data_IF_892051703800
#
_entry.id   IF_892051703800
#
_cell.length_a   1.000
_cell.length_b   1.000
_cell.length_c   1.000
_cell.angle_alpha   90.00
_cell.angle_beta   90.00
_cell.angle_gamma   90.00
#
_symmetry.space_group_name_H-M   'P 1'
#
loop_
_entity.id
_entity.type
_entity.pdbx_description
1 polymer ?
#
# COMPACT_ATOMS: atom_id res chain seq x y z
N UNK A 1 13.70 11.61 -29.73
CA UNK A 1 13.11 11.18 -28.74
C UNK A 1 11.79 10.75 -28.68
N UNK A 2 10.65 11.30 -29.09
CA UNK A 2 9.43 11.06 -29.11
C UNK A 2 9.15 9.62 -30.03
N UNK A 3 9.77 9.98 -31.52
CA UNK A 3 9.76 9.01 -33.05
C UNK A 3 10.37 8.30 -32.78
N UNK A 4 11.70 7.99 -31.55
CA UNK A 4 12.26 6.45 -31.28
C UNK A 4 11.75 5.81 -30.57
N UNK A 5 10.98 6.25 -29.14
CA UNK A 5 10.29 5.14 -28.28
C UNK A 5 9.15 4.90 -28.93
N UNK A 6 8.32 5.49 -30.34
CA UNK A 6 7.24 4.51 -30.71
C UNK A 6 7.79 3.99 -31.47
N UNK A 7 9.16 3.86 -32.13
CA UNK A 7 9.74 2.65 -33.17
C UNK A 7 10.03 1.90 -31.86
N UNK A 8 10.60 1.78 -30.78
CA UNK A 8 10.91 0.59 -29.79
C UNK A 8 10.05 -0.32 -29.27
N UNK A 9 8.69 0.58 -29.23
CA UNK A 9 7.39 -0.28 -29.10
C UNK A 9 6.67 -0.69 -29.81
N UNK A 10 6.94 -0.58 -30.95
CA UNK A 10 6.34 -1.31 -31.93
C UNK A 10 7.24 -2.77 -32.53
N UNK A 11 8.52 -2.64 -32.14
CA UNK A 11 9.33 -3.43 -32.13
C UNK A 11 9.66 -4.81 -31.48
N UNK A 12 8.95 -4.60 -30.19
CA UNK A 12 8.58 -5.10 -28.91
C UNK A 12 7.50 -5.85 -29.18
N UNK A 13 7.18 -5.75 -29.80
CA UNK A 13 5.61 -6.41 -30.52
C UNK A 13 5.72 -7.57 -31.63
N UNK A 14 7.06 -7.65 -32.01
CA UNK A 14 7.87 -8.87 -33.19
C UNK A 14 8.65 -9.45 -32.63
N UNK A 15 8.39 -10.37 -32.38
CA UNK A 15 9.34 -11.42 -31.60
C UNK A 15 10.14 -12.00 -32.58
N UNK A 16 11.31 -11.01 -32.90
CA UNK A 16 12.47 -11.39 -33.77
C UNK A 16 13.63 -11.39 -32.90
N UNK A 17 14.28 -12.44 -33.11
CA UNK A 17 15.54 -12.71 -32.85
C UNK A 17 16.67 -11.80 -31.73
N UNK A 18 16.94 -12.47 -30.32
CA UNK A 18 17.76 -11.25 -29.67
C UNK A 18 19.32 -10.68 -30.08
N UNK A 19 19.68 -10.96 -30.78
CA UNK A 19 20.93 -10.49 -30.78
C UNK A 19 21.02 -8.94 -31.66
N UNK A 20 19.57 -8.53 -32.41
CA UNK A 20 19.97 -7.31 -33.22
C UNK A 20 19.61 -6.20 -31.89
N UNK A 21 18.67 -6.74 -31.30
CA UNK A 21 17.89 -5.79 -29.55
C UNK A 21 19.43 -5.12 -28.76
N UNK A 22 20.02 -6.67 -28.41
CA UNK A 22 21.15 -5.63 -27.74
C UNK A 22 21.85 -4.90 -28.41
N UNK A 23 22.35 -5.27 -29.15
CA UNK A 23 23.09 -4.31 -30.44
C UNK A 23 23.21 -3.43 -30.92
N UNK A 24 21.41 -2.77 -30.40
CA UNK A 24 20.79 -1.30 -31.22
C UNK A 24 20.48 -0.58 -29.90
N UNK A 25 20.60 -1.46 -28.45
CA UNK A 25 20.17 -1.15 -27.14
C UNK A 25 21.64 -0.21 -26.66
N UNK A 26 23.31 -0.99 -26.97
CA UNK A 26 24.06 -0.53 -27.10
C UNK A 26 24.39 0.72 -27.52
N UNK A 27 24.05 0.58 -28.84
CA UNK A 27 24.24 1.85 -29.78
C UNK A 27 24.04 3.18 -28.91
N UNK A 28 22.20 2.91 -28.40
CA UNK A 28 21.58 4.19 -28.16
C UNK A 28 22.24 4.64 -26.79
N UNK A 29 22.29 3.68 -25.88
CA UNK A 29 23.14 4.10 -25.01
C UNK A 29 24.32 5.02 -24.76
N UNK A 30 25.26 4.26 -25.82
CA UNK A 30 26.65 5.12 -26.16
C UNK A 30 26.15 6.75 -26.87
N UNK A 31 24.82 6.91 -27.43
CA UNK A 31 24.27 8.21 -28.22
C UNK A 31 24.25 8.82 -27.11
N UNK A 32 23.07 8.43 -25.89
CA UNK A 32 22.89 8.71 -24.81
C UNK A 32 24.01 9.90 -23.51
N UNK A 33 24.56 9.08 -23.92
CA UNK A 33 26.11 9.27 -23.04
C UNK A 33 26.96 10.50 -23.36
N UNK A 34 27.19 10.03 -24.93
CA UNK A 34 27.60 11.44 -25.49
C UNK A 34 27.26 12.85 -25.62
N UNK A 35 25.92 12.44 -25.63
CA UNK A 35 25.03 13.84 -25.87
C UNK A 35 24.71 13.97 -24.30
N UNK A 36 24.86 13.28 -23.20
CA UNK A 36 24.80 13.52 -21.71
C UNK A 36 26.39 14.67 -21.34
N UNK A 37 27.40 13.90 -21.65
CA UNK A 37 28.84 14.29 -21.81
C UNK A 37 29.43 15.90 -22.56
N UNK A 38 28.60 16.02 -23.82
CA UNK A 38 28.39 17.41 -24.39
C UNK A 38 27.48 18.71 -23.90
N UNK A 39 26.41 18.26 -22.63
CA UNK A 39 25.81 19.01 -22.15
C UNK A 39 26.53 19.43 -21.23
N UNK A 40 27.34 18.71 -20.21
CA UNK A 40 27.99 18.90 -19.51
C UNK A 40 29.01 19.59 -19.31
N UNK A 41 29.45 19.67 -20.69
CA UNK A 41 30.63 20.26 -21.16
C UNK A 41 30.59 21.75 -21.55
N UNK A 42 29.70 21.62 -22.20
CA UNK A 42 28.82 23.58 -22.53
C UNK A 42 27.81 23.88 -20.97
N UNK A 43 27.88 22.86 -19.86
CA UNK A 43 27.87 23.95 -19.00
C UNK A 43 29.23 24.12 -18.07
N UNK A 44 29.93 23.72 -18.25
CA UNK A 44 31.36 24.32 -17.45
C UNK A 44 31.92 25.32 -18.48
N UNK A 45 31.61 25.45 -19.62
CA UNK A 45 32.53 26.54 -20.52
C UNK A 45 31.78 27.70 -20.62
N UNK A 46 30.42 27.89 -19.31
CA UNK A 46 29.50 29.11 -18.94
C UNK A 46 30.08 29.82 -17.80
N UNK A 47 30.61 28.37 -17.15
CA UNK A 47 31.38 28.43 -15.62
C UNK A 47 32.68 29.39 -15.50
N UNK A 48 33.33 29.51 -16.70
CA UNK A 48 34.51 30.07 -16.75
C UNK A 48 34.31 31.44 -17.27
N UNK A 49 33.60 32.12 -17.75
CA UNK A 49 33.03 33.27 -18.63
C UNK A 49 32.51 33.99 -17.19
N UNK A 50 32.11 33.57 -16.19
CA UNK A 50 31.22 34.46 -15.39
C UNK A 50 32.46 35.09 -13.89
N UNK A 51 33.66 34.36 -13.90
CA UNK A 51 34.58 34.48 -12.96
C UNK A 51 35.32 35.84 -13.00
N UNK A 52 35.15 36.51 -14.29
CA UNK A 52 36.11 37.60 -14.93
C UNK A 52 36.00 38.69 -14.36
N UNK A 53 34.56 39.39 -13.86
CA UNK A 53 34.12 40.42 -13.84
C UNK A 53 33.21 40.65 -12.61
N UNK A 54 34.30 40.84 -11.61
CA UNK A 54 34.16 41.81 -10.08
C UNK A 54 34.66 43.18 -9.40
N UNK A 55 35.03 44.21 -9.62
CA UNK A 55 35.84 45.05 -8.68
C UNK A 55 35.12 46.56 -9.09
N UNK A 56 34.08 46.46 -7.40
CA UNK A 56 34.22 48.09 -7.50
C UNK A 56 32.75 48.79 -8.45
N UNK A 57 32.25 49.59 -6.91
CA UNK A 57 31.11 50.24 -6.11
C UNK A 57 31.14 51.66 -6.76
N UNK A 58 30.00 52.62 -6.67
CA UNK A 58 28.82 52.72 -5.73
C UNK A 58 27.54 53.30 -6.49
N UNK A 59 26.40 53.01 -5.83
CA UNK A 59 24.92 54.14 -5.71
C UNK A 59 24.39 55.22 -6.18
N UNK A 60 23.35 54.62 -6.58
CA UNK A 60 21.84 55.65 -6.04
C UNK A 60 20.66 55.85 -5.90
N UNK A 61 19.98 56.13 -5.36
CA UNK A 61 18.27 56.68 -5.70
C UNK A 61 17.50 56.08 -6.34
N UNK A 62 16.07 55.86 -6.92
CA UNK A 62 15.31 56.63 -5.19
C UNK A 62 13.46 56.11 -6.38
N UNK A 63 12.63 56.04 -5.42
CA UNK A 63 11.27 56.15 -5.21
C UNK A 63 9.89 55.08 -6.79
N UNK A 64 8.78 54.96 -7.10
CA UNK A 64 7.62 55.61 -6.03
C UNK A 64 7.09 54.27 -7.11
N UNK A 65 5.44 53.91 -5.97
CA UNK A 65 4.44 53.50 -6.74
C UNK A 65 3.32 54.48 -7.20
N UNK A 66 2.55 53.68 -7.77
CA UNK A 66 0.83 54.17 -7.47
C UNK A 66 0.07 52.87 -7.67
N UNK A 67 -1.12 52.77 -6.50
CA UNK A 67 -1.73 52.04 -6.82
C UNK A 67 -3.54 52.57 -7.59
N UNK A 68 -4.48 51.84 -7.94
CA UNK A 68 -5.98 52.21 -8.23
C UNK A 68 -7.00 51.55 -7.63
N UNK A 69 -8.00 51.65 -8.24
CA UNK A 69 -9.22 52.41 -6.96
C UNK A 69 -10.42 51.42 -7.47
N UNK A 70 -10.94 51.24 -6.32
CA UNK A 70 -12.86 50.63 -6.52
C UNK A 70 -13.81 51.10 -7.27
N UNK A 71 -14.60 50.54 -7.43
CA UNK A 71 -16.43 50.84 -7.60
C UNK A 71 -16.95 50.17 -7.15
N UNK A 72 -18.79 50.60 -6.84
CA UNK A 72 -19.86 50.12 -5.98
C UNK A 72 -20.33 49.07 -6.37
N UNK A 73 -21.26 48.80 -5.31
CA UNK A 73 -22.21 47.56 -5.63
C UNK A 73 -24.03 48.20 -6.17
N UNK A 74 -25.26 47.24 -6.35
CA UNK A 74 -25.44 46.33 -5.81
C UNK A 74 -27.05 45.39 -6.53
N UNK A 75 -28.13 44.59 -5.98
CA UNK A 75 -27.91 43.94 -4.66
C UNK A 75 -28.71 42.87 -4.88
N UNK A 76 -28.40 41.86 -3.75
CA UNK A 76 -29.22 40.89 -3.54
C UNK A 76 -29.30 39.66 -3.91
N UNK A 77 -29.33 38.32 -3.40
CA UNK A 77 -30.37 37.25 -3.43
C UNK A 77 -29.03 36.42 -2.38
N UNK A 78 -29.64 35.63 -1.51
CA UNK A 78 -29.58 35.14 -0.24
C UNK A 78 -29.37 33.58 -0.68
N UNK A 79 -28.39 32.82 -0.68
CA UNK A 79 -28.17 31.49 -1.05
C UNK A 79 -26.93 31.09 -0.06
N UNK A 80 -27.24 30.45 1.46
CA UNK A 80 -25.88 30.41 2.57
C UNK A 80 -25.41 29.23 2.18
N UNK A 81 -24.67 28.68 0.79
CA UNK A 81 -23.76 28.02 1.09
C UNK A 81 -22.68 28.10 2.19
N UNK A 82 -22.39 27.16 3.00
CA UNK A 82 -21.60 26.53 3.95
C UNK A 82 -20.26 26.69 3.45
N UNK A 83 -19.80 27.72 2.90
CA UNK A 83 -18.27 27.67 2.80
C UNK A 83 -17.51 27.65 3.98
N UNK A 84 -16.81 26.33 3.56
CA UNK A 84 -15.31 25.71 4.37
C UNK A 84 -14.16 26.66 4.24
N UNK A 85 -13.93 27.09 5.06
CA UNK A 85 -12.92 28.19 5.45
C UNK A 85 -11.66 27.27 4.84
N UNK A 86 -10.83 28.18 3.09
CA UNK A 86 -9.91 28.00 2.32
C UNK A 86 -8.54 27.82 3.48
N UNK A 87 -7.83 27.36 4.63
CA UNK A 87 -6.67 26.70 5.02
C UNK A 87 -6.69 25.48 5.31
N UNK A 88 -6.94 24.46 4.98
CA UNK A 88 -6.27 22.95 5.27
C UNK A 88 -4.86 23.20 5.57
N UNK A 89 -4.56 23.45 6.49
CA UNK A 89 -3.36 22.90 7.20
C UNK A 89 -3.22 21.33 6.51
N UNK A 90 -2.04 21.51 6.77
CA UNK A 90 -1.91 19.59 6.73
C UNK A 90 -2.35 18.94 7.69
N UNK A 91 -3.40 18.12 7.39
CA UNK A 91 -4.03 17.51 8.91
C UNK A 91 -2.42 16.62 9.30
N UNK A 92 -1.82 16.33 10.91
CA UNK A 92 -1.04 16.06 11.18
C UNK A 92 -1.60 14.24 10.50
N UNK A 93 0.39 13.55 10.35
CA UNK A 93 0.31 12.12 9.89
C UNK A 93 0.09 11.73 11.46
N UNK A 94 -0.50 10.36 10.88
CA UNK A 94 -0.60 9.53 12.74
C UNK A 94 0.74 9.50 13.19
N UNK A 95 0.74 9.21 14.22
CA UNK A 95 2.11 8.83 15.09
C UNK A 95 2.86 8.44 14.46
N UNK A 96 4.22 9.18 14.03
CA UNK A 96 5.49 9.00 13.17
C UNK A 96 6.04 7.72 13.57
N UNK A 97 5.67 7.29 14.65
CA UNK A 97 6.84 6.02 15.79
C UNK A 97 5.83 5.58 16.45
N UNK A 98 5.88 4.49 17.02
CA UNK A 98 5.41 3.29 17.61
C UNK A 98 5.49 2.27 17.97
N UNK A 99 5.33 0.94 18.66
CA UNK A 99 5.59 0.07 18.99
C UNK A 99 4.26 -1.11 18.32
N UNK A 100 4.87 -2.61 17.61
CA UNK A 100 4.71 -3.47 17.76
C UNK A 100 4.69 -4.82 18.53
N UNK A 101 4.39 -5.11 19.77
CA UNK A 101 4.54 -6.69 20.45
C UNK A 101 5.82 -6.15 20.92
N UNK A 102 5.96 -5.03 21.66
CA UNK A 102 7.01 -4.32 21.87
C UNK A 102 8.28 -3.72 21.25
N UNK A 103 8.08 -3.86 19.87
CA UNK A 103 9.23 -3.70 19.12
C UNK A 103 8.73 -2.36 18.22
N UNK A 104 9.41 -1.29 18.44
CA UNK A 104 9.42 -0.02 17.39
C UNK A 104 9.64 -0.12 16.54
N UNK A 105 8.56 0.45 15.82
CA UNK A 105 8.69 1.06 13.94
C UNK A 105 8.49 2.56 14.20
N UNK A 106 9.62 3.27 12.94
CA UNK A 106 9.14 4.45 12.21
C UNK A 106 8.16 4.62 10.95
N UNK A 107 7.72 5.52 10.90
CA UNK A 107 6.65 5.85 9.98
C UNK A 107 7.58 6.74 8.91
N UNK A 108 8.37 6.40 7.64
CA UNK A 108 8.82 7.07 6.75
C UNK A 108 8.11 8.14 5.79
N UNK A 109 6.53 7.68 6.02
CA UNK A 109 5.16 8.23 4.85
C UNK A 109 5.72 7.86 3.43
N UNK A 110 6.25 6.36 3.93
CA UNK A 110 6.41 5.71 1.88
C UNK A 110 4.94 5.83 1.05
N UNK A 111 4.82 5.61 0.02
CA UNK A 111 3.34 5.41 -0.34
C UNK A 111 2.72 4.05 -0.50
N UNK A 112 3.42 3.22 -0.08
CA UNK A 112 3.26 1.87 0.45
C UNK A 112 2.06 1.69 2.23
N UNK A 113 2.52 2.88 3.01
CA UNK A 113 2.14 2.54 4.45
C UNK A 113 3.11 1.88 5.06
N UNK A 114 3.85 1.57 4.62
CA UNK A 114 5.28 0.42 5.26
C UNK A 114 6.15 1.08 6.14
N UNK A 115 5.99 0.78 7.80
CA UNK A 115 6.65 1.23 8.65
C UNK A 115 7.92 0.56 8.80
N UNK A 116 8.89 0.69 8.98
CA UNK A 116 10.01 0.33 9.21
C UNK A 116 10.86 0.02 10.62
N UNK A 117 11.02 -1.34 11.00
CA UNK A 117 11.93 -1.53 12.57
C UNK A 117 12.92 -0.37 12.75
N UNK A 118 13.18 -0.62 13.84
CA UNK A 118 13.96 0.71 14.75
C UNK A 118 15.25 0.22 14.35
N UNK A 119 15.36 -1.41 14.46
CA UNK A 119 16.39 -2.38 14.81
C UNK A 119 16.28 -3.43 14.09
N UNK A 120 17.48 -4.44 13.65
CA UNK A 120 17.69 -5.41 12.90
C UNK A 120 16.84 -6.66 13.95
N UNK A 121 16.44 -7.75 13.60
CA UNK A 121 16.18 -8.74 14.46
C UNK A 121 17.53 -9.22 14.96
N UNK A 122 17.06 -9.61 16.05
CA UNK A 122 18.13 -9.90 17.48
C UNK A 122 19.16 -8.80 17.71
N UNK A 123 18.63 -7.58 17.25
CA UNK A 123 19.37 -6.02 18.01
C UNK A 123 18.20 -5.76 18.36
N UNK A 124 19.08 -4.57 20.27
CA UNK A 124 18.16 -4.12 20.83
C UNK A 124 18.51 -2.83 20.64
N UNK A 125 19.35 -2.27 19.70
CA UNK A 125 19.91 -0.61 19.16
C UNK A 125 19.58 -0.76 17.72
N UNK A 126 19.31 0.56 17.24
CA UNK A 126 19.56 0.67 15.78
C UNK A 126 21.29 0.53 15.03
N UNK A 127 21.95 0.75 16.02
CA UNK A 127 23.14 0.79 16.01
C UNK A 127 23.84 -0.64 15.28
N UNK A 128 23.22 -1.91 16.57
CA UNK A 128 23.73 -3.10 16.26
C UNK A 128 23.28 -3.89 14.90
N UNK A 129 24.23 -4.67 14.20
CA UNK A 129 23.59 -5.12 12.98
C UNK A 129 23.38 -6.67 13.53
N UNK A 130 22.64 -6.67 14.96
CA UNK A 130 21.61 -8.10 14.81
C UNK A 130 22.50 -9.32 14.61
N UNK A 131 21.20 -10.46 14.24
CA UNK A 131 22.30 -11.89 13.78
C UNK A 131 22.26 -12.03 11.96
N UNK A 132 22.51 -12.94 11.86
CA UNK A 132 22.79 -13.58 10.15
C UNK A 132 22.04 -14.43 10.12
N UNK A 133 20.68 -14.63 8.78
CA UNK A 133 19.95 -15.70 8.49
C UNK A 133 20.46 -16.35 7.03
N UNK A 134 20.67 -17.41 6.93
CA UNK A 134 20.20 -18.07 5.31
C UNK A 134 18.81 -17.21 5.43
N UNK A 135 18.44 -17.16 3.95
CA UNK A 135 17.59 -16.80 3.45
C UNK A 135 15.84 -17.91 3.58
N UNK A 136 15.12 -17.63 4.02
CA UNK A 136 13.97 -18.50 4.73
C UNK A 136 13.93 -19.52 5.82
N UNK A 137 14.86 -19.00 6.77
CA UNK A 137 15.93 -20.19 7.88
C UNK A 137 15.18 -19.31 8.70
N UNK A 138 15.00 -19.75 10.13
CA UNK A 138 14.48 -18.76 11.09
C UNK A 138 15.81 -18.91 12.56
N UNK A 139 16.46 -19.77 12.34
CA UNK A 139 17.77 -20.06 13.73
C UNK A 139 19.02 -20.00 12.51
N UNK A 140 19.84 -19.20 13.33
CA UNK A 140 21.14 -18.91 13.00
C UNK A 140 22.12 -20.43 12.80
N UNK A 141 23.16 -20.13 12.13
CA UNK A 141 23.92 -21.87 11.83
C UNK A 141 24.91 -21.28 12.21
N UNK A 142 25.91 -22.45 12.33
CA UNK A 142 27.41 -22.33 12.69
C UNK A 142 28.17 -22.08 11.34
N UNK A 143 27.60 -22.82 10.24
CA UNK A 143 28.50 -22.54 8.71
C UNK A 143 27.24 -22.36 7.84
N UNK A 144 27.33 -21.42 7.11
CA UNK A 144 26.28 -20.85 5.87
C UNK A 144 27.19 -21.25 4.21
N UNK A 145 26.76 -22.89 4.42
CA UNK A 145 27.16 -23.48 2.85
C UNK A 145 25.76 -23.73 2.27
N UNK A 146 26.22 -23.97 1.08
CA UNK A 146 24.96 -24.86 0.01
C UNK A 146 24.20 -26.40 0.95
N UNK A 147 25.54 -27.31 1.20
CA UNK A 147 25.17 -27.90 1.87
C UNK A 147 24.13 -27.87 3.23
N UNK A 148 24.12 -26.99 3.75
CA UNK A 148 23.56 -26.47 5.22
C UNK A 148 22.46 -25.79 5.08
N UNK A 149 22.13 -25.02 3.81
CA UNK A 149 20.73 -24.60 3.71
C UNK A 149 19.92 -25.61 3.21
N UNK A 150 18.65 -24.91 3.92
CA UNK A 150 17.20 -25.75 3.69
C UNK A 150 16.57 -25.35 2.59
N UNK A 151 16.94 -24.49 2.04
CA UNK A 151 16.43 -24.10 0.60
C UNK A 151 16.81 -23.92 -0.25
N UNK A 152 18.12 -24.78 -0.25
CA UNK A 152 18.71 -24.45 -1.97
C UNK A 152 18.61 -25.72 -2.78
N UNK A 153 18.43 -25.14 -3.20
CA UNK A 153 17.62 -26.10 -4.80
C UNK A 153 16.54 -25.87 -4.74
N UNK A 154 15.73 -25.75 -4.04
CA UNK A 154 14.23 -25.76 -4.05
C UNK A 154 13.42 -24.25 -4.57
N UNK A 155 12.43 -25.19 -5.37
CA UNK A 155 11.45 -24.24 -5.72
C UNK A 155 10.56 -23.33 -4.92
N UNK A 156 11.04 -22.29 -4.36
CA UNK A 156 10.18 -21.77 -3.21
C UNK A 156 9.52 -19.97 -3.69
N UNK A 157 8.38 -19.52 -2.92
CA UNK A 157 7.56 -18.56 -3.04
C UNK A 157 7.93 -17.71 -2.05
N UNK A 158 7.30 -16.23 -2.12
CA UNK A 158 7.62 -15.17 -1.47
C UNK A 158 7.74 -15.70 -0.01
N UNK A 159 8.49 -15.54 0.97
CA UNK A 159 8.25 -16.15 2.13
C UNK A 159 7.88 -15.07 3.29
N UNK A 160 7.40 -13.67 3.14
CA UNK A 160 6.69 -12.43 4.24
C UNK A 160 6.05 -12.75 4.74
N UNK A 161 5.72 -12.80 5.98
CA UNK A 161 5.17 -13.13 7.01
C UNK A 161 4.26 -14.53 7.06
N UNK A 162 5.51 -15.63 6.63
CA UNK A 162 5.05 -16.71 6.94
C UNK A 162 6.01 -17.54 8.09
N UNK A 163 5.67 -17.82 9.17
CA UNK A 163 6.16 -18.19 10.22
C UNK A 163 6.86 -19.33 10.43
N UNK A 164 6.83 -20.12 9.58
CA UNK A 164 7.92 -21.11 9.05
C UNK A 164 9.18 -20.73 8.50
N UNK A 165 9.48 -19.80 7.79
CA UNK A 165 10.27 -18.94 6.83
C UNK A 165 10.51 -17.76 6.93
N UNK A 166 10.03 -16.50 7.89
CA UNK A 166 10.13 -15.45 7.59
C UNK A 166 10.25 -15.48 9.89
N UNK A 167 11.80 -15.19 9.53
CA UNK A 167 12.45 -15.16 10.82
C UNK A 167 11.86 -14.16 11.56
N UNK A 168 11.16 -12.28 10.83
CA UNK A 168 10.93 -11.25 11.80
C UNK A 168 9.72 -11.82 12.32
N UNK A 169 8.27 -12.65 11.18
CA UNK A 169 7.29 -12.89 12.01
C UNK A 169 7.64 -14.38 13.22
N UNK A 170 8.83 -15.09 12.88
CA UNK A 170 9.28 -16.07 13.75
C UNK A 170 9.34 -15.64 15.14
N UNK A 171 9.92 -15.07 15.41
CA UNK A 171 11.04 -14.06 16.87
C UNK A 171 9.80 -12.55 16.69
N UNK A 172 8.97 -12.29 16.34
CA UNK A 172 8.02 -11.38 16.89
C UNK A 172 6.98 -11.01 16.80
N UNK A 173 6.84 -12.19 15.97
CA UNK A 173 4.89 -12.76 16.23
C UNK A 173 4.50 -11.46 14.92
N UNK A 174 2.87 -12.01 14.75
CA UNK A 174 2.27 -11.45 13.81
C UNK A 174 2.27 -10.29 14.00
N UNK A 175 2.26 -9.27 12.68
CA UNK A 175 2.09 -8.09 12.16
C UNK A 175 3.81 -7.51 12.19
N UNK A 176 4.70 -8.62 12.23
CA UNK A 176 6.19 -8.13 11.81
C UNK A 176 6.64 -9.03 10.56
N UNK A 177 7.28 -8.77 9.34
CA UNK A 177 7.84 -9.44 8.53
C UNK A 177 8.92 -9.44 8.38
N UNK A 178 9.64 -9.91 7.05
CA UNK A 178 10.94 -9.31 5.85
C UNK A 178 10.60 -9.00 4.97
N UNK A 179 10.70 -7.28 4.79
CA UNK A 179 10.72 -6.66 3.84
C UNK A 179 10.62 -7.31 2.24
N UNK A 180 9.88 -6.81 1.28
CA UNK A 180 10.00 -7.25 0.11
C UNK A 180 10.72 -6.58 -0.60
N UNK A 181 11.30 -7.00 -2.00
CA UNK A 181 12.23 -6.41 -2.83
C UNK A 181 11.49 -4.39 -3.15
N UNK A 182 10.47 -4.74 -3.60
CA UNK A 182 9.78 -3.57 -3.57
C UNK A 182 9.71 -2.63 -2.50
N UNK A 183 9.78 -3.15 -1.50
CA UNK A 183 9.50 -2.25 -0.18
C UNK A 183 10.98 -1.63 -0.17
N UNK A 184 12.22 -2.30 -0.18
CA UNK A 184 13.60 -2.07 0.14
C UNK A 184 13.46 -0.89 -1.64
N UNK A 185 13.29 -0.96 -2.62
CA UNK A 185 13.33 -0.15 -3.49
C UNK A 185 12.61 1.09 -3.44
N UNK A 186 11.29 1.13 -2.51
CA UNK A 186 10.32 2.32 -2.17
C UNK A 186 11.26 3.01 -1.41
N UNK A 187 12.14 2.41 -0.36
CA UNK A 187 12.68 3.01 0.86
C UNK A 187 13.84 3.53 -0.27
N UNK A 188 14.78 2.79 -0.78
CA UNK A 188 15.66 3.65 -1.72
C UNK A 188 15.21 4.91 -2.71
N UNK A 189 14.04 5.25 -3.22
CA UNK A 189 13.20 5.80 -4.20
C UNK A 189 13.07 7.11 -3.29
N UNK A 190 12.17 7.07 -1.94
CA UNK A 190 11.27 7.69 -1.19
C UNK A 190 12.75 8.50 -0.40
N UNK A 191 13.42 7.81 -0.02
CA UNK A 191 14.55 8.65 0.79
C UNK A 191 15.28 9.32 0.96
N UNK A 192 16.35 9.67 1.14
CA UNK A 192 17.98 10.70 0.60
C UNK A 192 18.81 9.63 1.99
N UNK A 193 19.79 9.23 1.71
CA UNK A 193 20.44 8.22 1.87
C UNK A 193 21.73 9.05 2.15
N UNK A 194 22.69 8.67 3.50
CA UNK A 194 23.58 9.39 3.96
C UNK A 194 24.49 8.24 4.40
N UNK A 195 25.89 8.04 3.99
CA UNK A 195 26.48 6.78 5.10
C UNK A 195 27.14 7.54 5.73
N UNK A 196 27.04 7.16 7.60
CA UNK A 196 27.29 7.86 8.74
C UNK A 196 28.05 6.63 9.63
N UNK A 197 28.90 7.37 10.54
CA UNK A 197 28.97 6.01 12.04
C UNK A 197 28.21 6.69 12.78
N UNK A 198 27.47 6.48 13.48
CA UNK A 198 26.58 6.27 14.88
C UNK A 198 27.46 5.75 15.74
N UNK A 199 27.32 6.05 16.97
CA UNK A 199 27.94 5.61 18.67
C UNK A 199 29.05 4.27 18.00
N UNK A 200 30.22 4.81 17.12
CA UNK A 200 31.29 3.64 16.57
C UNK A 200 31.07 2.84 15.47
N UNK A 201 29.62 2.74 15.08
CA UNK A 201 29.11 1.71 14.06
C UNK A 201 28.99 2.55 12.62
N UNK A 202 29.87 2.11 11.21
CA UNK A 202 29.29 2.74 10.33
C UNK A 202 27.87 2.17 9.85
N UNK A 203 26.97 2.51 8.94
CA UNK A 203 25.74 2.58 8.12
C UNK A 203 25.04 3.31 7.90
N UNK A 204 24.32 2.85 6.60
CA UNK A 204 23.29 4.09 6.29
C UNK A 204 22.11 5.06 7.23
N UNK A 205 21.94 6.25 7.32
CA UNK A 205 20.73 6.46 7.28
C UNK A 205 20.20 7.15 6.33
N UNK A 206 18.73 6.07 5.83
CA UNK A 206 17.71 6.91 5.34
C UNK A 206 16.83 7.95 6.24
N UNK A 207 16.72 9.05 5.37
CA UNK A 207 15.68 10.13 5.46
C UNK A 207 14.28 10.33 4.76
N UNK A 208 13.36 9.95 5.10
CA UNK A 208 12.02 10.17 4.25
C UNK A 208 12.47 11.54 3.83
N UNK A 209 12.02 12.17 2.64
CA UNK A 209 11.73 13.35 1.79
C UNK A 209 10.28 13.76 1.79
N UNK A 210 9.80 12.94 2.80
CA UNK A 210 8.34 13.65 3.11
C UNK A 210 8.15 13.88 4.44
N UNK A 211 8.60 13.50 5.25
CA UNK A 211 8.28 13.82 7.11
C UNK A 211 9.63 13.82 7.18
N UNK A 212 11.11 14.00 7.05
CA UNK A 212 12.38 13.86 7.63
C UNK A 212 12.19 12.74 8.63
N UNK A 213 11.52 11.96 8.70
CA UNK A 213 11.73 10.63 9.43
C UNK A 213 13.00 10.18 9.35
N UNK A 214 13.64 9.69 9.55
CA UNK A 214 14.82 8.31 9.77
C UNK A 214 14.87 6.94 10.18
N UNK A 215 15.18 6.22 9.51
CA UNK A 215 16.05 4.90 10.32
C UNK A 215 17.50 5.00 9.99
N UNK A 216 18.25 3.86 10.71
CA UNK A 216 19.91 3.57 10.55
C UNK A 216 19.46 1.90 10.26
N UNK A 217 20.54 2.00 9.07
CA UNK A 217 20.80 0.66 8.68
C UNK A 217 22.29 0.31 9.06
N UNK A 218 22.77 -0.10 9.97
CA UNK A 218 24.34 -0.60 10.29
C UNK A 218 24.84 -1.38 9.25
N UNK A 219 25.82 -0.98 9.15
CA UNK A 219 27.15 -1.88 8.08
C UNK A 219 26.90 -3.67 9.54
N UNK A 220 26.63 -4.65 8.73
CA UNK A 220 26.39 -6.16 8.85
C UNK A 220 27.07 -7.16 8.44
N UNK A 221 27.90 -6.87 7.46
CA UNK A 221 28.48 -7.96 6.16
C UNK A 221 27.89 -8.86 6.31
N UNK A 222 28.10 -10.46 5.64
CA UNK A 222 27.56 -11.45 5.15
C UNK A 222 28.71 -12.68 6.00
N UNK A 223 27.85 -13.61 6.28
CA UNK A 223 28.45 -14.90 6.32
C UNK A 223 28.40 -15.80 5.41
N UNK A 224 29.40 -16.46 5.11
CA UNK A 224 30.12 -17.40 3.94
C UNK A 224 31.04 -18.40 4.80
N UNK A 225 30.74 -19.36 4.82
CA UNK A 225 31.05 -20.83 6.02
C UNK A 225 31.13 -20.16 6.88
N UNK A 226 32.24 -20.57 8.01
CA UNK A 226 31.86 -20.43 9.60
C UNK A 226 32.57 -18.60 9.41
N UNK A 227 32.80 -18.14 8.56
CA UNK A 227 33.38 -16.06 8.03
C UNK A 227 32.10 -15.53 8.31
N UNK A 228 32.84 -14.33 8.83
CA UNK A 228 32.31 -12.97 8.46
C UNK A 228 32.62 -12.12 7.64
N UNK A 229 32.53 -11.66 7.06
CA UNK A 229 33.12 -10.80 6.19
C UNK A 229 32.18 -9.27 6.01
N UNK A 230 33.35 -8.57 5.81
CA UNK A 230 32.75 -6.57 5.29
C UNK A 230 32.31 -6.36 6.90
N UNK A 231 32.19 -6.80 7.65
CA UNK A 231 31.36 -6.40 9.16
C UNK A 231 31.22 -4.46 9.44
N UNK A 232 32.19 -4.51 9.09
CA UNK A 232 33.03 -2.52 8.78
C UNK A 232 32.28 -1.65 8.07
N UNK A 233 32.24 -2.41 7.02
CA UNK A 233 32.08 -1.46 5.74
C UNK A 233 30.84 -1.37 4.82
N UNK A 234 30.16 -2.51 5.14
CA UNK A 234 29.16 -3.41 4.30
C UNK A 234 27.55 -3.27 5.06
N UNK A 235 26.58 -3.28 4.44
CA UNK A 235 25.46 -3.85 5.23
C UNK A 235 25.13 -4.74 4.00
N UNK A 236 24.23 -6.30 4.76
CA UNK A 236 23.75 -6.91 3.59
C UNK A 236 22.31 -7.36 4.50
N UNK A 237 21.60 -7.71 3.30
CA UNK A 237 20.14 -7.07 3.84
C UNK A 237 19.16 -8.18 3.28
N UNK A 238 18.47 -8.96 3.94
CA UNK A 238 17.74 -10.07 3.19
C UNK A 238 16.54 -9.10 2.83
N UNK A 239 15.83 -9.61 1.54
CA UNK A 239 14.37 -9.37 1.30
C UNK A 239 13.88 -10.68 1.09
N UNK A 240 12.05 -10.57 0.91
CA UNK A 240 11.41 -11.95 1.14
C UNK A 240 11.30 -12.80 -0.31
N UNK A 241 11.76 -11.73 -1.10
CA UNK A 241 11.57 -11.84 -2.41
C UNK A 241 12.25 -12.96 -3.52
N UNK A 242 12.01 -14.20 -3.55
CA UNK A 242 13.09 -15.22 -4.02
C UNK A 242 13.22 -14.87 -5.84
N UNK A 243 14.67 -15.36 -6.37
CA UNK A 243 14.86 -14.83 -7.42
C UNK A 243 14.46 -15.86 -8.51
N UNK A 244 13.78 -15.41 -9.76
CA UNK A 244 12.94 -16.78 -10.27
C UNK A 244 13.69 -16.88 -11.67
N UNK A 245 14.19 -15.87 -12.24
CA UNK A 245 14.94 -16.06 -13.83
C UNK A 245 15.94 -17.09 -14.51
N UNK A 246 15.84 -18.36 -14.15
CA UNK A 246 16.75 -19.61 -14.10
C UNK A 246 17.87 -19.81 -13.11
N UNK A 247 17.75 -19.32 -12.06
CA UNK A 247 18.84 -19.51 -11.12
C UNK A 247 18.55 -19.24 -9.69
N UNK A 248 17.35 -20.25 -9.78
CA UNK A 248 16.49 -21.14 -8.45
C UNK A 248 17.31 -21.12 -6.98
N UNK A 249 18.37 -20.49 -6.79
CA UNK A 249 19.15 -20.79 -5.17
C UNK A 249 18.83 -19.36 -4.87
N UNK A 250 18.88 -18.31 -5.89
CA UNK A 250 18.99 -16.66 -5.09
C UNK A 250 17.64 -16.27 -4.62
N UNK A 251 18.24 -15.27 -4.00
CA UNK A 251 17.21 -14.66 -3.64
C UNK A 251 17.32 -13.26 -3.40
N UNK A 252 16.46 -12.14 -3.90
CA UNK A 252 16.93 -10.57 -3.45
C UNK A 252 17.11 -9.95 -2.39
N UNK A 253 18.49 -9.33 -2.38
CA UNK A 253 18.82 -8.45 -1.21
C UNK A 253 19.33 -7.43 -1.46
N UNK A 254 19.40 -6.35 -0.01
CA UNK A 254 19.54 -4.80 -0.48
C UNK A 254 21.09 -5.09 0.46
N UNK A 255 21.80 -4.03 -0.43
CA UNK A 255 23.49 -4.36 0.37
C UNK A 255 24.00 -2.63 -0.44
N UNK A 256 24.35 -2.04 0.45
CA UNK A 256 25.63 -0.94 0.36
C UNK A 256 27.02 -1.00 1.02
N UNK A 257 27.98 -0.78 0.15
CA UNK A 257 29.16 -0.16 0.62
C UNK A 257 29.59 1.09 0.46
N UNK A 258 29.97 1.84 1.51
CA UNK A 258 29.90 3.23 1.62
C UNK A 258 29.06 3.94 1.08
N UNK A 259 29.25 5.10 0.53
CA UNK A 259 27.69 5.77 -0.02
C UNK A 259 27.37 5.06 -1.59
N UNK A 260 27.26 3.66 -1.52
CA UNK A 260 26.38 3.09 -2.79
C UNK A 260 25.56 2.25 -1.92
N UNK A 261 24.37 2.20 -2.60
CA UNK A 261 23.14 0.81 -2.25
C UNK A 261 22.28 0.73 -2.86
N UNK A 262 22.42 -0.87 -3.18
CA UNK A 262 21.37 -0.87 -4.64
C UNK A 262 20.66 -2.55 -4.31
N UNK A 263 19.77 -2.56 -4.76
CA UNK A 263 19.24 -4.24 -5.14
C UNK A 263 20.48 -4.58 -5.96
N UNK A 264 20.13 -6.33 -5.18
CA UNK A 264 21.39 -7.44 -5.71
C UNK A 264 20.49 -8.63 -5.65
N UNK A 265 21.17 -9.57 -5.66
CA UNK A 265 20.72 -11.28 -5.92
C UNK A 265 21.85 -12.03 -5.05
N UNK A 266 21.44 -12.67 -3.83
CA UNK A 266 22.28 -13.78 -3.62
C UNK A 266 21.77 -15.07 -2.96
N UNK A 267 22.80 -16.01 -3.46
CA UNK A 267 22.80 -17.19 -2.95
C UNK A 267 21.72 -17.26 -1.22
N UNK A 268 20.88 -17.70 -1.22
CA UNK A 268 20.29 -18.50 -0.77
C UNK A 268 20.69 -19.00 1.09
N UNK A 269 22.34 -19.61 0.87
CA UNK A 269 23.03 -20.02 2.37
C UNK A 269 23.18 -19.04 2.77
N UNK A 270 23.77 -17.44 1.96
CA UNK A 270 24.45 -16.63 2.50
C UNK A 270 23.71 -15.89 3.76
N UNK A 271 24.40 -15.76 5.15
CA UNK A 271 23.92 -15.10 6.50
C UNK A 271 23.93 -13.29 5.99
N UNK A 272 22.59 -12.97 5.75
CA UNK A 272 22.25 -11.59 5.70
C UNK A 272 21.61 -11.15 7.03
N UNK A 273 21.66 -10.08 7.28
CA UNK A 273 20.78 -9.45 8.30
C UNK A 273 19.54 -8.98 7.80
N UNK A 274 18.12 -9.22 8.90
CA UNK A 274 16.83 -8.66 8.21
C UNK A 274 16.70 -7.42 9.14
N UNK A 275 16.31 -6.39 8.64
CA UNK A 275 15.58 -5.18 9.01
C UNK A 275 13.85 -5.00 8.72
N UNK A 276 13.40 -5.70 9.72
CA UNK A 276 11.86 -5.92 9.94
C UNK A 276 10.76 -4.45 9.32
N UNK A 277 9.79 -4.88 8.74
CA UNK A 277 8.65 -3.99 8.46
C UNK A 277 7.67 -4.34 8.84
N UNK A 278 6.24 -3.64 9.13
CA UNK A 278 5.40 -3.73 9.69
C UNK A 278 4.53 -2.63 9.45
N UNK A 279 3.04 -3.19 8.41
CA UNK A 279 1.61 -2.82 8.01
C UNK A 279 0.95 -2.90 8.98
N UNK A 280 1.48 -3.26 10.74
CA UNK A 280 0.48 -3.04 11.67
C UNK A 280 0.39 -1.76 12.03
N UNK A 281 -1.55 -1.21 11.92
CA UNK A 281 -1.74 -0.31 12.21
C UNK A 281 -2.16 -0.58 14.32
N UNK A 282 -1.24 0.39 15.00
CA UNK A 282 -1.74 -0.26 16.89
C UNK A 282 -3.45 0.07 16.67
N UNK A 283 -3.60 -1.81 16.60
CA UNK A 283 -5.02 -1.48 17.45
C UNK A 283 -5.25 -1.16 18.85
N UNK A 284 -5.15 -0.40 19.74
CA UNK A 284 -5.89 0.15 20.56
C UNK A 284 -7.10 -0.19 20.74
N UNK A 285 -7.44 -2.01 21.30
CA UNK A 285 -8.46 -2.43 21.62
C UNK A 285 -8.68 -4.05 20.51
N UNK A 286 -8.52 -5.15 20.98
CA UNK A 286 -8.90 -6.27 19.91
C UNK A 286 -10.41 -5.84 20.13
N UNK A 287 -11.21 -5.91 19.06
CA UNK A 287 -12.43 -6.01 18.98
C UNK A 287 -13.29 -6.87 19.75
N UNK A 288 -14.38 -6.33 20.53
CA UNK A 288 -15.27 -7.67 20.68
C UNK A 288 -15.68 -8.11 19.83
N UNK A 289 -15.37 -9.31 19.92
CA UNK A 289 -15.42 -10.38 18.55
C UNK A 289 -15.68 -11.83 19.00
N UNK A 290 -16.08 -12.16 18.13
CA UNK A 290 -16.93 -13.44 18.51
C UNK A 290 -17.53 -14.38 17.08
N UNK A 291 -17.98 -15.42 16.96
CA UNK A 291 -18.29 -15.88 15.95
C UNK A 291 -19.96 -16.33 15.59
N UNK A 292 -20.41 -16.27 14.35
CA UNK A 292 -21.84 -16.61 14.22
C UNK A 292 -21.77 -17.54 12.60
N UNK A 293 -22.03 -19.30 13.05
CA UNK A 293 -22.26 -20.02 11.76
C UNK A 293 -20.81 -19.86 11.07
N UNK A 294 -19.40 -20.16 11.50
CA UNK A 294 -18.06 -20.21 11.55
C UNK A 294 -17.42 -18.26 10.42
N UNK A 295 -18.40 -17.66 11.21
CA UNK A 295 -18.24 -16.37 10.71
C UNK A 295 -17.45 -15.64 11.79
N UNK A 296 -16.46 -14.53 11.78
CA UNK A 296 -16.15 -13.52 12.59
C UNK A 296 -17.13 -12.47 13.04
N UNK A 297 -17.28 -11.49 14.03
CA UNK A 297 -17.60 -10.38 13.84
C UNK A 297 -17.07 -9.36 14.62
N UNK A 298 -17.18 -8.39 14.55
CA UNK A 298 -16.89 -7.16 15.53
C UNK A 298 -18.17 -6.22 15.96
N UNK A 299 -18.36 -6.42 17.28
CA UNK A 299 -19.50 -4.96 17.61
C UNK A 299 -18.59 -3.94 17.90
N UNK A 300 -19.14 -3.00 17.29
CA UNK A 300 -18.79 -1.55 17.32
C UNK A 300 -19.34 -0.68 18.41
N UNK A 301 -20.25 -2.01 19.29
CA UNK A 301 -21.19 -0.67 20.20
C UNK A 301 -22.22 -0.24 19.47
N UNK A 302 -22.43 0.07 18.49
CA UNK A 302 -23.43 0.54 17.85
C UNK A 302 -25.06 0.54 18.27
N UNK A 303 -25.96 2.13 18.59
CA UNK A 303 -26.95 2.11 19.27
C UNK A 303 -28.16 0.51 18.84
N UNK A 304 -28.21 0.19 17.59
CA UNK A 304 -28.32 -1.32 16.96
C UNK A 304 -28.20 -2.42 17.99
N UNK A 305 -27.28 -2.42 17.85
CA UNK A 305 -26.33 -3.80 18.72
C UNK A 305 -26.34 -4.35 17.77
N UNK A 306 -25.86 -4.15 16.19
CA UNK A 306 -25.50 -5.20 15.22
C UNK A 306 -23.68 -5.21 15.61
N UNK A 307 -23.79 -6.39 15.21
CA UNK A 307 -22.48 -6.96 15.22
C UNK A 307 -22.05 -7.11 13.11
N UNK A 308 -20.99 -6.46 12.58
CA UNK A 308 -20.25 -6.18 11.67
C UNK A 308 -19.69 -7.28 11.38
N UNK A 309 -19.54 -7.71 10.33
CA UNK A 309 -18.53 -8.84 9.82
C UNK A 309 -17.01 -8.37 9.74
N UNK A 310 -16.06 -9.17 9.86
CA UNK A 310 -14.38 -8.94 10.06
C UNK A 310 -14.12 -8.63 8.44
N UNK A 311 -14.85 -9.20 7.11
CA UNK A 311 -14.47 -9.80 6.45
C UNK A 311 -15.78 -9.64 5.50
N UNK A 312 -15.47 -9.21 4.05
CA UNK A 312 -16.40 -9.21 2.48
C UNK A 312 -17.28 -10.60 2.44
N UNK A 313 -18.01 -10.85 2.07
CA UNK A 313 -18.89 -12.03 1.41
C UNK A 313 -18.18 -12.91 0.93
N UNK A 314 -17.39 -13.68 0.44
CA UNK A 314 -16.99 -14.53 -0.69
C UNK A 314 -15.05 -14.66 -0.05
N UNK A 315 -14.64 -13.75 1.20
CA UNK A 315 -13.66 -13.68 1.63
C UNK A 315 -13.37 -14.68 3.05
N UNK A 316 -12.24 -15.07 3.34
CA UNK A 316 -11.95 -15.40 4.38
C UNK A 316 -10.85 -14.63 5.39
N UNK A 317 -10.34 -13.50 4.93
CA UNK A 317 -9.70 -12.05 5.54
C UNK A 317 -10.09 -10.96 5.47
N UNK A 318 -9.86 -10.47 6.38
CA UNK A 318 -10.09 -8.69 6.59
C UNK A 318 -9.73 -8.18 5.66
N UNK A 319 -8.83 -8.22 5.15
CA UNK A 319 -8.24 -7.44 3.84
C UNK A 319 -7.82 -7.75 2.36
N UNK A 320 -8.98 -8.90 2.45
CA UNK A 320 -9.27 -9.75 0.93
C UNK A 320 -10.93 -9.01 0.72
N UNK A 321 -10.53 -8.93 -1.37
CA UNK A 321 -12.29 -8.23 -1.99
C UNK A 321 -13.25 -8.97 -1.22
N UNK A 322 -13.16 -10.35 -1.54
CA UNK A 322 -14.25 -10.94 -1.12
C UNK A 322 -15.04 -11.09 -2.79
N UNK A 323 -16.38 -12.00 -2.91
CA UNK A 323 -16.75 -11.35 -4.28
C UNK A 323 -17.84 -10.51 -4.66
N UNK A 324 -18.44 -10.22 -5.71
CA UNK A 324 -19.20 -8.90 -6.07
C UNK A 324 -20.16 -9.56 -6.55
N UNK A 325 -21.87 -9.18 -6.34
CA UNK A 325 -22.55 -9.45 -6.30
C UNK A 325 -23.76 -8.49 -6.80
N UNK A 326 -24.48 -8.96 -7.61
CA UNK A 326 -25.59 -7.75 -8.24
C UNK A 326 -27.00 -7.88 -7.39
N UNK A 327 -27.42 -6.54 -7.23
CA UNK A 327 -28.21 -6.61 -5.81
C UNK A 327 -29.44 -7.60 -5.90
N UNK A 328 -30.35 -8.63 -4.82
CA UNK A 328 -31.04 -9.60 -5.32
C UNK A 328 -30.41 -10.70 -5.31
N UNK A 329 -29.45 -10.90 -5.60
CA UNK A 329 -28.50 -11.84 -6.66
C UNK A 329 -28.06 -12.77 -5.27
N UNK A 330 -27.79 -14.26 -5.32
CA UNK A 330 -26.99 -14.88 -4.05
C UNK A 330 -25.92 -15.63 -4.33
N UNK A 331 -25.78 -15.56 -5.97
CA UNK A 331 -24.64 -16.26 -6.60
C UNK A 331 -23.38 -15.08 -7.43
N UNK A 332 -22.34 -15.17 -6.86
CA UNK A 332 -21.28 -13.90 -7.54
C UNK A 332 -21.86 -13.58 -8.99
N UNK A 333 -21.81 -12.15 -8.60
CA UNK A 333 -21.53 -11.67 -10.63
C UNK A 333 -20.84 -11.91 -11.37
N UNK A 334 -21.38 -12.25 -12.32
CA UNK A 334 -21.22 -13.27 -13.53
C UNK A 334 -21.49 -12.73 -14.97
N UNK A 335 -22.65 -12.09 -14.73
CA UNK A 335 -23.51 -11.42 -15.77
C UNK A 335 -23.94 -10.15 -16.14
N UNK A 336 -23.34 -9.60 -17.37
CA UNK A 336 -23.39 -8.36 -17.79
C UNK A 336 -24.76 -7.74 -18.52
N UNK A 337 -26.33 -8.28 -17.96
CA UNK A 337 -27.26 -8.05 -17.98
C UNK A 337 -28.24 -6.81 -17.61
N UNK A 338 -28.86 -6.11 -17.69
CA UNK A 338 -30.26 -5.47 -16.49
C UNK A 338 -30.91 -6.42 -16.68
N UNK A 339 -31.46 -7.10 -17.96
CA UNK A 339 -32.97 -8.23 -18.22
C UNK A 339 -32.82 -9.73 -17.85
N UNK A 340 -31.27 -9.88 -17.05
CA UNK A 340 -31.07 -11.07 -16.69
C UNK A 340 -30.58 -11.21 -14.78
N UNK A 341 -30.98 -9.90 -14.24
CA UNK A 341 -30.93 -9.98 -13.02
C UNK A 341 -32.22 -10.24 -12.66
N UNK A 342 -32.30 -11.18 -11.41
CA UNK A 342 -33.71 -11.27 -10.43
C UNK A 342 -34.58 -10.82 -10.10
N UNK A 343 -34.18 -9.48 -10.07
CA UNK A 343 -34.79 -8.56 -9.51
C UNK A 343 -35.00 -7.40 -10.70
N UNK A 344 -34.90 -7.39 -11.65
CA UNK A 344 -35.62 -6.85 -13.10
C UNK A 344 -36.66 -6.49 -12.97
N UNK A 345 -37.02 -5.33 -13.39
CA UNK A 345 -38.20 -5.28 -13.47
C UNK A 345 -39.16 -5.34 -12.15
N UNK A 346 -38.58 -5.56 -11.36
CA UNK A 346 -39.40 -6.32 -9.46
C UNK A 346 -39.65 -4.83 -9.17
N UNK A 347 -40.62 -4.45 -8.72
CA UNK A 347 -41.12 -3.88 -7.51
C UNK A 347 -40.74 -5.14 -6.22
N UNK A 348 -40.14 -4.38 -5.17
CA UNK A 348 -39.45 -5.28 -4.50
C UNK A 348 -39.92 -4.34 -2.47
N UNK A 349 -39.89 -4.44 -1.41
CA UNK A 349 -39.38 -4.14 -0.24
C UNK A 349 -38.03 -4.47 0.11
N UNK A 350 -37.11 -3.65 1.23
CA UNK A 350 -36.01 -4.36 1.82
C UNK A 350 -36.12 -5.82 1.66
N UNK A 351 -34.78 -6.61 1.34
CA UNK A 351 -34.31 -7.85 1.14
C UNK A 351 -33.48 -8.47 2.28
N UNK A 352 -33.16 -7.70 2.75
CA UNK A 352 -32.50 -8.16 4.40
C UNK A 352 -33.50 -9.15 4.78
N UNK A 353 -32.10 -10.15 5.30
CA UNK A 353 -32.89 -11.62 5.78
C UNK A 353 -33.77 -12.25 4.66
N UNK A 354 -34.01 -12.16 3.49
CA UNK A 354 -34.78 -13.12 2.69
C UNK A 354 -33.84 -14.16 2.25
N UNK A 355 -33.63 -15.32 2.34
CA UNK A 355 -32.38 -16.02 2.17
C UNK A 355 -33.09 -16.12 0.28
N UNK A 356 -33.76 -16.22 -0.42
CA UNK A 356 -33.80 -16.30 -1.72
C UNK A 356 -33.20 -15.12 -2.41
N UNK A 357 -33.21 -13.45 -1.84
CA UNK A 357 -32.46 -12.66 -2.45
C UNK A 357 -31.14 -11.79 -1.70
N UNK A 358 -31.19 -12.26 -0.67
CA UNK A 358 -30.27 -11.93 0.17
C UNK A 358 -29.25 -12.54 0.15
N UNK A 359 -27.80 -12.31 -0.31
CA UNK A 359 -26.39 -13.02 -0.58
C UNK A 359 -25.98 -14.01 0.85
N UNK A 360 -26.20 -12.60 1.55
CA UNK A 360 -25.03 -12.81 2.99
C UNK A 360 -26.45 -13.90 3.63
N UNK A 361 -27.32 -14.01 3.60
CA UNK A 361 -28.46 -15.12 4.50
C UNK A 361 -28.06 -16.30 3.53
N UNK A 362 -28.59 -15.81 2.49
CA UNK A 362 -28.36 -17.13 1.60
C UNK A 362 -27.06 -18.58 1.92
N UNK A 363 -25.36 -17.47 1.75
CA UNK A 363 -24.56 -18.11 1.86
C UNK A 363 -24.33 -18.31 3.34
N UNK A 364 -24.25 -17.45 4.30
CA UNK A 364 -23.77 -17.67 5.90
C UNK A 364 -24.43 -18.00 6.53
N UNK A 365 -26.39 -17.71 6.29
CA UNK A 365 -27.19 -18.51 7.07
C UNK A 365 -27.22 -17.55 8.31
N UNK A 366 -28.39 -18.37 9.48
CA UNK A 366 -28.56 -17.79 10.59
C UNK A 366 -28.89 -16.31 10.46
N UNK A 367 -28.63 -15.62 11.54
CA UNK A 367 -29.02 -14.02 11.62
C UNK A 367 -28.33 -13.00 10.44
N UNK A 368 -26.76 -13.72 9.94
CA UNK A 368 -26.39 -12.85 9.03
C UNK A 368 -27.89 -12.42 7.58
N UNK A 369 -27.03 -10.85 7.64
CA UNK A 369 -27.74 -10.37 6.51
C UNK A 369 -27.23 -9.33 5.35
N UNK A 370 -27.64 -8.80 4.29
CA UNK A 370 -26.79 -7.22 3.99
C UNK A 370 -27.26 -6.46 4.34
N UNK A 371 -26.79 -5.19 5.07
CA UNK A 371 -26.73 -4.22 6.10
C UNK A 371 -27.93 -4.00 5.18
N UNK A 372 -28.64 -2.73 5.45
CA UNK A 372 -29.53 -1.81 5.16
C UNK A 372 -29.16 -0.62 5.01
N UNK A 373 -29.95 0.54 3.85
CA UNK A 373 -29.53 1.70 4.36
C UNK A 373 -29.16 2.57 5.58
N UNK A 374 -29.95 2.16 6.69
CA UNK A 374 -29.90 2.43 8.09
C UNK A 374 -29.00 1.70 8.91
N UNK A 375 -28.21 1.08 8.69
CA UNK A 375 -27.15 0.11 9.18
C UNK A 375 -25.61 1.07 8.74
N UNK A 376 -25.62 1.19 7.56
CA UNK A 376 -24.77 2.50 6.68
C UNK A 376 -25.09 3.72 7.44
N UNK A 377 -25.94 4.38 7.84
CA UNK A 377 -25.71 5.56 8.13
C UNK A 377 -25.82 5.88 9.55
N UNK A 378 -25.58 4.53 10.41
CA UNK A 378 -25.62 4.32 11.98
C UNK A 378 -23.92 4.54 12.33
N UNK A 379 -23.24 3.81 10.66
CA UNK A 379 -21.62 4.00 10.85
C UNK A 379 -21.54 5.07 10.60
N UNK A 380 -22.17 5.88 9.72
CA UNK A 380 -21.70 7.47 9.39
C UNK A 380 -21.95 8.40 10.41
N UNK A 381 -22.67 8.31 11.39
CA UNK A 381 -23.20 8.72 12.66
C UNK A 381 -22.04 8.80 13.57
N UNK A 382 -21.86 7.30 13.96
CA UNK A 382 -21.16 6.51 15.02
C UNK A 382 -19.84 6.44 14.92
N UNK A 383 -19.16 6.25 13.65
CA UNK A 383 -17.67 6.58 13.83
C UNK A 383 -16.72 7.08 13.24
N UNK A 384 -15.97 7.07 13.02
CA UNK A 384 -14.33 8.07 12.36
C UNK A 384 -14.50 6.69 11.21
N UNK A 385 -14.31 7.24 9.66
CA UNK A 385 -13.37 6.91 8.42
C UNK A 385 -11.74 7.35 8.49
N UNK A 386 -11.27 6.85 7.97
CA UNK A 386 -9.90 6.75 7.46
C UNK A 386 -9.32 5.84 6.04
N UNK A 387 -9.44 6.53 5.29
CA UNK A 387 -8.44 5.83 4.47
C UNK A 387 -7.46 5.07 4.61
N UNK A 388 -6.78 4.13 4.58
CA UNK A 388 -5.81 3.80 4.57
C UNK A 388 -5.61 1.84 3.71
N UNK A 389 -4.16 1.45 4.72
CA UNK A 389 -3.96 0.13 3.89
C UNK A 389 -3.96 -0.76 5.36
N UNK A 390 -4.55 -1.89 4.99
CA UNK A 390 -4.44 -2.93 5.74
C UNK A 390 -3.73 -4.11 5.16
N UNK A 391 -2.79 -4.82 5.32
CA UNK A 391 -2.05 -5.47 4.35
C UNK A 391 -1.23 -5.45 2.78
N UNK A 392 -2.07 -5.76 2.11
CA UNK A 392 -1.83 -5.15 0.49
C UNK A 392 -2.71 -4.34 -0.16
N UNK A 393 -3.85 -3.91 0.89
CA UNK A 393 -5.44 -3.29 0.19
C UNK A 393 -5.41 -2.31 0.74
N UNK A 394 -5.95 -1.02 0.04
CA UNK A 394 -6.37 0.39 0.28
C UNK A 394 -8.06 0.17 0.76
N UNK A 395 -8.51 0.89 1.42
CA UNK A 395 -10.20 0.96 1.57
C UNK A 395 -10.37 2.08 3.20
N UNK A 396 -11.77 1.85 3.42
CA UNK A 396 -11.62 2.55 4.16
C UNK A 396 -11.71 1.81 5.86
N UNK A 397 -10.92 2.23 7.35
CA UNK A 397 -10.63 2.02 8.27
C UNK A 397 -11.91 2.70 8.72
N UNK A 398 -13.13 2.10 9.52
CA UNK A 398 -14.49 2.61 10.22
C UNK A 398 -14.31 2.10 11.87
N UNK A 399 -14.00 3.00 12.38
CA UNK A 399 -13.55 3.33 13.82
C UNK A 399 -14.73 3.70 14.73
N UNK A 400 -15.36 2.86 15.66
CA UNK A 400 -15.96 3.19 16.66
C UNK A 400 -15.66 4.43 17.39
N UNK A 401 -16.33 5.29 17.21
CA UNK A 401 -16.28 6.50 18.57
C UNK A 401 -16.47 6.00 19.61
N UNK A 402 -17.34 4.79 20.45
CA UNK A 402 -17.73 4.67 21.45
C UNK A 402 -16.52 3.44 21.69
N UNK A 403 -16.32 2.36 21.17
CA UNK A 403 -15.28 1.98 21.96
C UNK A 403 -14.04 0.95 21.45
N UNK A 404 -13.73 2.37 20.63
CA UNK A 404 -12.93 1.87 19.31
C UNK A 404 -12.20 0.79 18.56
N UNK A 405 -13.71 -0.22 18.60
CA UNK A 405 -13.37 -1.46 17.91
C UNK A 405 -13.43 -0.92 16.56
N UNK A 406 -12.87 -1.68 15.30
CA UNK A 406 -12.91 -1.05 13.83
C UNK A 406 -13.33 -2.27 13.06
N UNK A 407 -13.66 -1.68 11.84
CA UNK A 407 -14.22 -3.04 10.58
C UNK A 407 -12.89 -1.63 9.42
N UNK A 408 -12.61 -3.01 8.95
CA UNK A 408 -12.08 -2.58 7.37
C UNK A 408 -12.81 -2.73 5.99
N UNK A 409 -13.29 -1.78 5.37
CA UNK A 409 -13.64 -2.02 4.00
C UNK A 409 -12.57 -1.96 2.79
N UNK A 410 -12.22 -2.86 2.24
CA UNK A 410 -11.28 -2.49 1.16
C UNK A 410 -11.67 -2.28 0.01
N UNK A 411 -10.88 -1.81 -0.27
CA UNK A 411 -11.21 -0.80 -2.11
C UNK A 411 -10.96 -1.70 -3.11
N UNK A 412 -12.31 -2.59 -3.27
CA UNK A 412 -12.53 -4.09 -4.02
C UNK A 412 -12.71 -3.25 -5.58
N UNK A 413 -12.93 -2.51 -5.66
CA UNK A 413 -13.76 -1.78 -7.26
C UNK A 413 -15.05 -2.52 -6.99
N UNK A 414 -15.44 -2.33 -8.27
CA UNK A 414 -16.62 -2.80 -8.39
C UNK A 414 -16.95 -2.81 -10.31
N UNK A 415 -17.77 -4.15 -10.13
CA UNK A 415 -17.90 -4.46 -11.61
C UNK A 415 -19.16 -3.76 -12.71
N UNK A 416 -19.62 -2.76 -13.42
CA UNK A 416 -20.30 -1.90 -13.99
C UNK A 416 -20.60 -2.00 -15.60
N UNK A 417 -19.64 -2.66 -16.01
CA UNK A 417 -19.57 -3.18 -17.42
C UNK A 417 -19.92 -4.62 -18.39
N UNK A 418 -20.09 -4.52 -19.34
CA UNK A 418 -19.95 -5.48 -20.29
C UNK A 418 -18.44 -6.15 -20.87
N UNK A 419 -17.59 -5.77 -20.67
CA UNK A 419 -15.76 -6.07 -20.85
C UNK A 419 -15.36 -7.24 -19.70
N UNK A 420 -15.10 -8.13 -20.01
CA UNK A 420 -14.90 -9.67 -19.58
C UNK A 420 -13.58 -9.97 -18.56
N UNK A 421 -13.59 -8.21 -17.93
CA UNK A 421 -12.53 -8.04 -16.89
C UNK A 421 -12.95 -7.79 -15.82
N UNK A 422 -12.88 -8.61 -14.53
CA UNK A 422 -13.10 -8.23 -13.23
C UNK A 422 -13.05 -6.71 -12.95
N UNK A 423 -13.40 -6.60 -12.23
CA UNK A 423 -13.00 -4.59 -11.88
C UNK A 423 -12.31 -4.01 -12.41
N UNK A 424 -11.86 -3.17 -13.48
CA UNK A 424 -11.17 -2.47 -13.82
C UNK A 424 -10.07 -2.55 -13.18
N UNK A 425 -8.96 -2.98 -13.58
CA UNK A 425 -7.67 -2.95 -12.46
C UNK A 425 -7.29 -1.60 -11.79
N UNK A 426 -7.36 -0.36 -12.41
CA UNK A 426 -7.42 0.70 -12.26
C UNK A 426 -8.16 1.13 -11.02
N UNK A 427 -9.31 0.76 -10.97
CA UNK A 427 -10.47 1.29 -9.58
C UNK A 427 -10.07 0.17 -8.36
N UNK A 428 -9.28 -0.75 -8.35
CA UNK A 428 -8.78 -1.55 -6.90
C UNK A 428 -7.84 -0.87 -6.08
N UNK A 429 -8.61 -0.11 -5.00
CA UNK A 429 -6.95 0.23 -4.59
C UNK A 429 -7.63 1.86 -4.14
N UNK A 430 -8.47 2.21 -5.22
CA UNK A 430 -9.02 3.94 -5.12
C UNK A 430 -10.14 3.84 -4.85
N UNK A 431 -11.38 2.93 -5.54
CA UNK A 431 -12.54 3.45 -4.94
C UNK A 431 -13.34 1.93 -4.26
N UNK A 432 -14.30 2.11 -3.44
CA UNK A 432 -14.97 1.04 -3.07
C UNK A 432 -16.44 1.34 -3.15
N UNK A 433 -16.81 0.07 -3.27
CA UNK A 433 -18.84 0.29 -3.60
C UNK A 433 -19.28 -1.40 -3.02
N UNK A 434 -20.37 -0.38 -1.58
CA UNK A 434 -21.37 -1.86 -0.98
C UNK A 434 -22.16 -1.98 -1.21
N UNK A 435 -23.07 -3.19 -1.48
CA UNK A 435 -24.64 -2.91 -1.44
C UNK A 435 -25.10 -2.47 -0.06
N UNK A 436 -26.33 -1.95 0.02
CA UNK A 436 -27.46 -2.16 0.48
C UNK A 436 -28.76 -3.11 0.80
N UNK A 437 -29.16 -3.56 1.07
CA UNK A 437 -30.66 -4.23 1.30
C UNK A 437 -31.68 -3.49 1.01
N UNK A 438 -31.51 -2.27 1.29
CA UNK A 438 -32.61 -1.15 1.16
C UNK A 438 -33.14 -0.51 -0.56
N UNK A 439 -34.04 -1.16 -1.35
CA UNK A 439 -34.38 -0.52 -2.19
C UNK A 439 -34.44 1.03 -2.70
N UNK A 440 -34.38 1.74 -4.21
CA UNK A 440 -34.46 2.78 -3.74
C UNK A 440 -35.69 3.59 -3.82
N UNK A 441 -36.35 4.75 -3.35
CA UNK A 441 -37.56 5.14 -3.18
C UNK A 441 -38.25 5.66 -4.40
N UNK A 442 -37.67 5.67 -5.56
CA UNK A 442 -38.01 6.10 -6.38
C UNK A 442 -38.76 4.63 -7.69
N UNK A 443 -40.20 4.61 -7.75
CA UNK A 443 -41.36 3.45 -8.13
C UNK A 443 -40.35 2.42 -9.66
N UNK A 444 -40.03 3.25 -10.60
CA UNK A 444 -39.66 3.03 -11.74
C UNK A 444 -38.00 2.46 -11.55
N UNK A 445 -36.98 2.62 -10.76
CA UNK A 445 -35.45 2.32 -10.72
C UNK A 445 -35.35 1.24 -10.92
N UNK A 446 -34.70 0.54 -11.59
CA UNK A 446 -34.10 -1.11 -11.40
C UNK A 446 -32.60 -0.69 -10.81
N UNK A 447 -32.73 0.43 -9.33
CA UNK A 447 -31.88 0.41 -8.65
C UNK A 447 -32.06 0.35 -7.00
N UNK A 448 -30.78 0.17 -6.01
CA UNK A 448 -31.09 0.01 -4.70
C UNK A 448 -29.84 1.22 -4.20
N UNK A 449 -29.72 1.30 -3.12
CA UNK A 449 -28.68 2.14 -2.02
C UNK A 449 -27.49 1.65 -2.02
N UNK A 450 -26.55 1.98 -2.61
CA UNK A 450 -25.18 1.69 -1.96
C UNK A 450 -24.04 2.68 -1.20
N UNK A 451 -23.65 2.17 -0.47
CA UNK A 451 -21.83 3.22 0.10
C UNK A 451 -21.15 2.74 -0.67
N UNK A 452 -20.73 4.37 -1.38
CA UNK A 452 -19.72 4.20 -2.18
C UNK A 452 -18.51 5.33 -1.56
N UNK A 453 -17.29 5.11 -2.07
CA UNK A 453 -16.04 5.63 -1.79
C UNK A 453 -15.33 5.72 -3.14
N UNK A 454 -15.16 7.28 -3.05
CA UNK A 454 -14.24 7.55 -4.27
C UNK A 454 -13.54 9.24 -4.34
N UNK A 455 -12.70 9.64 -4.53
CA UNK A 455 -11.89 11.09 -4.73
C UNK A 455 -12.15 11.33 -3.33
N UNK A 456 -12.00 11.14 -1.81
CA UNK A 456 -11.95 11.51 -0.51
C UNK A 456 -13.31 11.49 0.41
N UNK A 457 -14.32 11.17 -0.37
CA UNK A 457 -15.63 11.73 0.19
C UNK A 457 -16.41 10.10 -0.15
N UNK A 458 -17.30 9.73 0.61
CA UNK A 458 -17.95 8.77 0.77
C UNK A 458 -19.62 9.40 0.44
N UNK A 459 -20.15 8.18 -0.14
CA UNK A 459 -21.58 9.13 -0.21
C UNK A 459 -22.87 7.45 -0.15
N UNK A 460 -24.23 7.76 0.12
CA UNK A 460 -25.19 6.48 0.25
C UNK A 460 -26.07 7.21 -0.87
N UNK A 461 -25.84 6.27 -2.03
CA UNK A 461 -26.68 6.77 -3.28
C UNK A 461 -27.26 5.29 -3.94
N UNK A 462 -28.39 5.56 -5.24
CA UNK A 462 -29.09 4.57 -5.64
C UNK A 462 -27.99 4.24 -7.01
N UNK A 463 -28.02 3.04 -7.03
CA UNK A 463 -27.08 2.62 -7.77
C UNK A 463 -27.82 1.22 -8.45
N UNK A 464 -27.83 1.06 -9.98
CA UNK A 464 -28.67 0.12 -10.45
C UNK A 464 -28.23 -1.44 -9.81
N UNK A 465 -28.87 -2.22 -9.41
CA UNK A 465 -29.35 -3.26 -9.27
C UNK A 465 -27.99 -4.48 -9.97
N UNK A 466 -28.04 -4.42 -11.19
CA UNK A 466 -27.03 -5.12 -12.33
C UNK A 466 -25.72 -4.79 -11.71
N UNK A 467 -25.24 -4.03 -11.12
CA UNK A 467 -23.78 -3.69 -10.84
C UNK A 467 -23.25 -4.98 -9.30
N UNK A 468 -22.39 -5.49 -10.30
CA UNK A 468 -21.08 -6.24 -9.20
C UNK A 468 -20.52 -5.11 -7.87
N UNK A 469 -21.10 -5.26 -6.62
CA UNK A 469 -20.69 -4.52 -5.47
C UNK A 469 -20.85 -5.57 -4.66
N UNK A 470 -19.08 -5.06 -3.65
CA UNK A 470 -19.40 -6.12 -2.26
C UNK A 470 -20.11 -6.03 -1.42
N UNK A 471 -20.18 -7.67 -0.70
CA UNK A 471 -21.11 -6.92 0.66
C UNK A 471 -20.39 -7.47 2.08
N UNK A 472 -20.77 -6.40 2.92
CA UNK A 472 -20.09 -6.73 4.18
C UNK A 472 -21.13 -6.86 5.26
N UNK A 473 -21.46 -8.30 5.69
CA UNK A 473 -22.49 -8.60 6.18
C UNK A 473 -22.82 -7.91 7.57
N UNK A 474 -23.86 -7.99 7.89
CA UNK A 474 -24.11 -8.11 9.31
C UNK A 474 -24.97 -8.74 10.25
N UNK A 475 -25.04 -9.16 11.39
CA UNK A 475 -26.11 -9.85 12.11
C UNK A 475 -26.49 -8.89 13.26
N UNK A 476 -27.85 -9.19 13.47
CA UNK A 476 -28.36 -9.33 14.92
C UNK A 476 -28.22 -9.80 16.13
#
# INVERSE_FOLDING_TARGET
MKKLIILAMVMATLNVADVVAQSFWKKVGKAVEKEAVNQINKRIGKQSDKEKTSKTQPQKTQQTQPKPTQPQKAPSQTNKAHQVPTTAALVPYGPTTGKVNGRQWVDLGLPSGTRWATCNVDAVTPEQPGKHYAWGETVVKTSYAQATCKHYGKNVTDISGNKAYDVATAKWGAGWRIPTQEEFSELAFYCTWKYVQKKGRWGVEFTSRKNNNSIFLPATGSKDGTSLHEASGCGMYWTSTPYKDGYNNGAHEYHFGGALGEMGIAERYYGYAVRPVTNYTINTATPSSGEINGYKWVDLGLPSGLKWATCNLGSKAVDQDGAHYAWGETIPHIEKSSQKNKMYGKQSGDIAGNAQYDAARALWGGTWRLPTEADFNELIENCTFEWTSLGRRNGLKVTSKKNGNYIFLPASGNIRTQSATYGRADEINTQLSYWTSTPARNSYSNNAYAFNFSNGSFIIQANTRFYGYSIRPVSE
#
